data_IF_078365427855
#
_entry.id   IF_078365427855
#
_cell.length_a   1.000
_cell.length_b   1.000
_cell.length_c   1.000
_cell.angle_alpha   90.00
_cell.angle_beta   90.00
_cell.angle_gamma   90.00
#
_symmetry.space_group_name_H-M   'P 1'
#
loop_
_entity.id
_entity.type
_entity.pdbx_description
1 polymer ?
#
# COMPACT_ATOMS: atom_id res chain seq x y z
N UNK A 1 -7.19 -0.29 12.87
CA UNK A 1 -6.83 -1.17 11.73
C UNK A 1 -5.57 -0.81 11.28
N UNK A 2 -4.39 -1.07 10.62
CA UNK A 2 -3.76 -1.13 9.57
C UNK A 2 -4.44 -0.54 8.27
N UNK A 3 -4.49 0.32 7.79
CA UNK A 3 -5.13 0.57 6.57
C UNK A 3 -4.59 0.09 4.76
N UNK A 4 -3.05 0.47 5.49
CA UNK A 4 -2.41 -0.06 4.37
C UNK A 4 -2.06 -1.68 4.06
N UNK A 5 -1.83 -2.33 4.90
CA UNK A 5 -1.92 -3.72 5.41
C UNK A 5 -3.48 -4.40 4.94
N UNK A 6 -4.61 -3.63 5.17
CA UNK A 6 -5.70 -4.12 5.08
C UNK A 6 -5.82 -4.07 3.26
N UNK A 7 -5.51 -2.80 2.81
CA UNK A 7 -5.96 -2.56 1.50
C UNK A 7 -4.82 -3.67 0.68
N UNK A 8 -3.72 -3.52 1.18
CA UNK A 8 -2.81 -4.72 0.32
C UNK A 8 -3.41 -6.46 0.22
N UNK A 9 -4.08 -6.46 1.19
CA UNK A 9 -4.63 -7.70 1.47
C UNK A 9 -5.87 -8.12 0.62
N UNK A 10 -6.49 -7.03 1.08
CA UNK A 10 -7.93 -7.23 0.33
C UNK A 10 -7.50 -7.07 -1.17
N UNK A 11 -6.68 -5.99 -1.66
CA UNK A 11 -6.44 -6.43 -3.35
C UNK A 11 -5.83 -7.68 -3.78
N UNK A 12 -5.03 -8.24 -3.05
CA UNK A 12 -4.13 -9.99 -3.07
C UNK A 12 -5.70 -10.39 -3.19
N UNK A 13 -6.50 -11.13 -1.94
CA UNK A 13 -7.53 -11.86 -2.00
C UNK A 13 -8.03 -12.02 -2.70
N UNK A 14 -9.18 -10.62 -3.34
CA UNK A 14 -10.01 -10.44 -4.35
C UNK A 14 -9.49 -10.62 -5.42
N UNK A 15 -8.26 -9.93 -5.93
CA UNK A 15 -7.74 -10.05 -6.93
C UNK A 15 -8.22 -8.77 -8.31
N UNK A 16 -7.91 -8.20 -7.21
CA UNK A 16 -8.59 -6.83 -7.44
C UNK A 16 -7.49 -5.81 -8.94
N UNK A 17 -7.12 -6.24 -9.59
CA UNK A 17 -6.37 -5.44 -10.54
C UNK A 17 -7.07 -3.76 -10.48
N UNK A 18 -8.09 -3.90 -11.46
CA UNK A 18 -8.72 -2.61 -11.44
C UNK A 18 -8.11 -1.60 -10.60
N UNK A 19 -8.70 -1.62 -8.86
CA UNK A 19 -8.05 -1.07 -7.77
C UNK A 19 -6.77 -0.68 -7.44
N UNK A 20 -6.39 -1.66 -8.33
CA UNK A 20 -4.76 -2.00 -8.01
C UNK A 20 -4.04 -0.77 -8.72
N UNK A 21 -4.58 -0.77 -10.37
CA UNK A 21 -4.27 0.62 -11.22
C UNK A 21 -4.14 1.69 -10.85
N UNK A 22 -5.17 1.88 -9.17
CA UNK A 22 -5.48 3.62 -8.98
C UNK A 22 -4.38 3.81 -8.00
N UNK A 23 -4.28 2.36 -7.69
CA UNK A 23 -3.11 3.21 -6.22
C UNK A 23 -1.47 3.43 -6.55
N UNK A 24 -1.06 4.42 -5.60
CA UNK A 24 0.85 4.85 -6.02
C UNK A 24 0.96 4.72 -4.95
N UNK A 25 2.68 4.39 -5.01
CA UNK A 25 3.52 4.06 -4.21
C UNK A 25 3.21 5.40 -3.10
N UNK A 26 3.18 6.04 -3.22
CA UNK A 26 3.58 7.53 -2.78
C UNK A 26 2.10 7.42 -1.25
N UNK A 27 1.36 7.19 -1.43
CA UNK A 27 0.24 6.61 -0.76
C UNK A 27 0.74 5.81 0.27
N UNK A 28 1.64 5.01 0.29
CA UNK A 28 1.59 3.91 1.63
C UNK A 28 3.08 4.03 2.04
N UNK A 29 3.08 3.80 3.26
CA UNK A 29 4.63 4.09 4.53
C UNK A 29 5.20 3.65 3.20
N UNK A 30 6.49 4.28 3.69
CA UNK A 30 8.50 3.86 2.85
C UNK A 30 8.46 2.42 3.58
N UNK A 31 7.60 1.47 4.41
CA UNK A 31 7.67 0.30 4.61
C UNK A 31 7.45 -1.03 3.55
N UNK A 32 6.16 -0.06 2.77
CA UNK A 32 5.11 -0.98 2.49
C UNK A 32 6.26 -0.94 0.98
N UNK A 33 6.99 -0.14 0.30
CA UNK A 33 7.24 0.83 -0.78
C UNK A 33 8.17 -0.70 -1.58
N UNK A 34 8.67 -1.94 -1.43
CA UNK A 34 9.05 -2.54 -1.54
C UNK A 34 8.11 -3.75 -2.00
N UNK A 35 6.97 -3.81 -1.17
CA UNK A 35 6.52 -5.48 -1.19
C UNK A 35 5.61 -4.35 -2.68
N UNK A 36 5.06 -3.36 -2.40
CA UNK A 36 4.20 -2.71 -3.32
C UNK A 36 5.18 -2.78 -4.80
N UNK A 37 6.28 -2.43 -4.96
CA UNK A 37 7.30 -2.59 -6.26
C UNK A 37 6.81 -4.17 -6.36
N UNK A 38 7.03 -5.12 -5.66
CA UNK A 38 7.33 -6.85 -6.07
C UNK A 38 5.72 -7.25 -6.95
N UNK A 39 4.57 -6.34 -6.06
CA UNK A 39 3.05 -6.67 -6.67
C UNK A 39 3.10 -6.04 -7.86
N UNK A 40 3.70 -4.54 -8.48
CA UNK A 40 3.85 -4.18 -9.27
C UNK A 40 4.49 -4.81 -10.15
N UNK A 41 5.70 -5.39 -10.39
CA UNK A 41 5.95 -6.13 -10.94
C UNK A 41 5.97 -7.32 -11.19
N UNK A 42 5.12 -7.85 -10.89
CA UNK A 42 4.27 -9.08 -10.94
C UNK A 42 3.20 -9.02 -12.02
N UNK A 43 2.37 -7.80 -11.62
CA UNK A 43 1.73 -7.16 -12.85
C UNK A 43 1.50 -7.08 -14.13
N UNK A 44 2.86 -6.24 -14.16
CA UNK A 44 3.55 -5.97 -15.71
C UNK A 44 3.92 -6.96 -16.19
N UNK A 45 4.57 -7.85 -15.64
CA UNK A 45 5.24 -9.92 -16.07
C UNK A 45 3.83 -10.58 -16.79
N UNK A 46 2.59 -10.74 -15.75
CA UNK A 46 2.06 -11.44 -15.76
C UNK A 46 0.72 -11.00 -16.49
N UNK A 47 0.50 -10.12 -16.25
CA UNK A 47 -1.26 -9.15 -16.24
C UNK A 47 -2.16 -9.51 -15.55
N UNK A 48 -1.75 -9.85 -14.17
CA UNK A 48 -2.62 -10.12 -13.23
C UNK A 48 -2.03 -9.99 -11.95
N UNK A 49 -2.69 -9.89 -11.23
CA UNK A 49 -2.63 -9.95 -9.59
C UNK A 49 -2.20 -10.99 -9.26
N UNK A 50 -0.62 -10.69 -8.35
CA UNK A 50 -0.31 -12.04 -7.64
C UNK A 50 -0.99 -12.84 -6.38
N UNK A 51 -0.93 -13.65 -6.30
CA UNK A 51 -1.62 -14.26 -4.94
C UNK A 51 -0.12 -14.50 -3.74
N UNK A 52 -0.97 -14.13 -2.39
CA UNK A 52 0.09 -14.09 -1.74
C UNK A 52 0.78 -15.70 -1.52
N UNK A 53 0.54 -16.80 -2.46
CA UNK A 53 1.63 -17.60 -2.21
C UNK A 53 2.48 -17.30 -3.18
N UNK A 54 2.16 -16.51 -4.39
CA UNK A 54 3.12 -15.90 -5.33
C UNK A 54 4.17 -15.17 -4.78
N UNK A 55 3.54 -14.38 -4.35
CA UNK A 55 4.82 -13.53 -3.25
C UNK A 55 5.64 -14.11 -2.29
N UNK A 56 5.11 -14.93 -1.25
CA UNK A 56 6.05 -15.70 -0.63
C UNK A 56 7.11 -16.10 -1.43
N UNK A 57 6.85 -16.80 -2.71
CA UNK A 57 8.03 -17.12 -3.35
C UNK A 57 8.46 -16.41 -4.19
N UNK A 58 8.02 -15.37 -4.48
CA UNK A 58 8.90 -14.53 -5.27
C UNK A 58 10.08 -13.30 -4.32
N UNK A 59 9.58 -13.29 -3.22
CA UNK A 59 10.19 -12.40 -2.19
C UNK A 59 11.30 -13.00 -1.88
N UNK A 60 12.42 -11.75 -1.71
CA UNK A 60 13.90 -12.53 -1.31
C UNK A 60 14.16 -11.90 0.17
N UNK A 61 13.90 -10.68 0.21
CA UNK A 61 14.01 -10.12 1.80
C UNK A 61 13.12 -10.23 2.82
N UNK A 62 14.04 -10.47 3.84
CA UNK A 62 13.47 -10.84 5.07
C UNK A 62 12.64 -9.62 5.42
N UNK A 63 12.81 -8.55 5.45
CA UNK A 63 11.81 -7.51 5.93
C UNK A 63 10.52 -7.80 5.39
N UNK A 64 10.68 -7.67 4.07
CA UNK A 64 9.39 -7.59 3.43
C UNK A 64 8.66 -8.50 3.20
N UNK A 65 9.29 -10.22 3.42
CA UNK A 65 8.73 -11.66 3.57
C UNK A 65 7.96 -11.10 5.42
N UNK A 66 8.05 -10.35 6.34
CA UNK A 66 7.63 -10.56 7.59
C UNK A 66 6.50 -9.59 7.40
N UNK A 67 6.91 -8.33 6.48
CA UNK A 67 5.32 -7.85 6.58
C UNK A 67 4.50 -8.48 5.40
N UNK A 68 4.43 -9.19 4.72
CA UNK A 68 3.74 -9.97 3.94
C UNK A 68 3.00 -11.20 5.09
N UNK A 69 3.60 -11.65 5.89
CA UNK A 69 3.39 -12.23 6.84
C UNK A 69 2.10 -11.15 7.82
N UNK A 70 2.53 -9.97 7.96
CA UNK A 70 1.53 -8.95 9.30
C UNK A 70 0.64 -8.77 7.96
N UNK A 71 0.26 -8.44 6.69
CA UNK A 71 -0.90 -8.30 5.95
C UNK A 71 -1.76 -9.45 6.09
N UNK A 72 -0.86 -10.75 5.52
CA UNK A 72 -1.95 -12.33 5.42
C UNK A 72 -2.64 -12.15 7.15
N UNK A 73 -2.31 -11.87 8.20
CA UNK A 73 -3.10 -11.67 9.61
C UNK A 73 -3.52 -10.54 9.51
N UNK A 74 -3.48 -9.49 9.21
CA UNK A 74 -5.01 -8.61 9.12
C UNK A 74 -6.28 -8.85 8.93
N UNK A 75 -7.14 -8.71 9.76
CA UNK A 75 -8.61 -9.00 9.67
C UNK A 75 -8.99 -7.37 8.34
N UNK A 76 -9.82 -8.13 7.60
CA UNK A 76 -10.57 -6.91 6.53
C UNK A 76 -11.91 -6.92 6.37
N UNK A 77 -12.56 -5.94 6.49
CA UNK A 77 -14.24 -5.99 6.60
C UNK A 77 -14.65 -4.50 5.63
N UNK A 78 -13.60 -4.20 4.67
CA UNK A 78 -13.99 -3.22 4.00
C UNK A 78 -13.41 -3.86 2.49
N UNK A 79 -14.24 -3.27 1.80
CA UNK A 79 -13.63 -3.44 0.26
C UNK A 79 -12.34 -3.01 -0.42
N UNK A 80 -11.38 -3.06 -1.14
CA UNK A 80 -10.44 -2.83 -1.65
C UNK A 80 -10.36 -0.93 -2.12
N UNK A 81 -11.73 -0.86 -2.67
CA UNK A 81 -11.92 0.29 -3.25
C UNK A 81 -12.09 1.68 -2.07
N UNK A 82 -13.08 1.49 -0.95
CA UNK A 82 -13.09 2.04 0.14
C UNK A 82 -11.50 2.35 0.71
N UNK A 83 -11.13 1.23 1.21
CA UNK A 83 -9.56 1.07 1.94
C UNK A 83 -8.56 2.10 1.04
N UNK A 84 -8.46 2.13 -0.49
CA UNK A 84 -8.05 2.86 -1.57
C UNK A 84 -8.57 4.18 -1.13
N UNK A 85 -10.18 4.52 -0.70
CA UNK A 85 -10.08 5.92 -0.57
C UNK A 85 -9.48 6.62 0.81
N UNK A 86 -9.22 5.71 1.48
CA UNK A 86 -8.64 6.17 2.96
C UNK A 86 -7.32 6.10 2.76
N UNK A 87 -6.35 5.70 2.15
CA UNK A 87 -5.29 5.95 2.17
C UNK A 87 -4.88 7.06 1.17
N UNK A 88 -5.53 7.70 0.18
CA UNK A 88 -5.96 8.78 -0.30
C UNK A 88 -6.20 10.23 0.43
N UNK A 89 -7.38 9.60 1.20
CA UNK A 89 -7.73 10.98 2.24
C UNK A 89 -6.30 10.92 3.07
N UNK A 90 -5.29 9.70 3.97
CA UNK A 90 -4.47 10.40 5.06
C UNK A 90 -3.07 10.72 3.92
N UNK A 91 -2.56 10.26 2.95
CA UNK A 91 -2.00 11.12 1.86
C UNK A 91 -2.42 12.48 2.07
N UNK A 92 -2.89 13.09 1.82
CA UNK A 92 -3.53 14.02 1.64
C UNK A 92 -3.27 15.06 3.06
N UNK A 93 -3.46 14.75 4.13
CA UNK A 93 -3.70 15.14 4.97
C UNK A 93 -2.22 15.46 5.72
N UNK A 94 -1.49 14.63 5.54
CA UNK A 94 -0.03 14.82 6.05
C UNK A 94 0.68 15.55 4.91
N UNK A 95 -0.01 15.58 3.49
CA UNK A 95 0.75 16.70 2.42
C UNK A 95 0.56 18.21 2.94
N UNK A 96 -0.68 18.42 3.62
CA UNK A 96 -1.32 19.14 4.06
C UNK A 96 -0.64 19.65 4.77
N UNK A 97 -0.71 18.99 6.17
CA UNK A 97 -0.07 19.24 7.45
C UNK A 97 1.63 19.58 7.05
N UNK A 98 2.41 18.83 6.34
CA UNK A 98 4.10 19.18 6.02
C UNK A 98 3.68 20.84 4.91
N UNK A 99 2.83 20.78 4.10
CA UNK A 99 3.10 22.35 4.13
C UNK A 99 2.67 23.32 4.97
N UNK A 100 2.40 23.42 5.66
CA UNK A 100 1.74 23.94 6.66
C UNK A 100 2.84 24.09 7.69
N UNK A 101 3.61 23.44 8.14
CA UNK A 101 4.56 23.38 8.63
C UNK A 101 6.00 24.08 7.93
N UNK A 102 5.87 24.24 6.59
CA UNK A 102 6.75 24.69 6.32
C UNK A 102 6.59 26.52 5.79
N UNK A 103 5.28 26.15 5.93
CA UNK A 103 4.49 27.79 5.92
C UNK A 103 5.21 28.45 7.31
N UNK A 104 4.78 28.01 8.19
CA UNK A 104 5.00 28.53 9.80
C UNK A 104 6.56 28.61 10.18
N UNK A 105 7.34 27.63 9.33
CA UNK A 105 8.81 28.26 9.53
C UNK A 105 9.40 29.11 8.53
N UNK A 106 8.59 29.26 7.57
CA UNK A 106 9.22 30.32 6.65
C UNK A 106 8.65 31.90 7.38
N UNK A 107 7.32 31.82 7.96
CA UNK A 107 6.87 32.45 8.68
C UNK A 107 7.62 33.63 9.94
N UNK A 108 8.58 32.69 10.69
CA UNK A 108 8.82 32.90 12.02
C UNK A 108 10.55 33.27 11.37
N UNK A 109 11.10 32.98 10.45
CA UNK A 109 12.09 33.52 9.86
C UNK A 109 12.30 34.57 9.36
#
# INVERSE_FOLDING_TARGET
MNISSAFIKQVLVTQDFETWTQVRKHYLPSEYHRLFTEVDKHCEKFHKMPTMEDLKYELRDTATKELLYAVENVEVDADAFMLLQYLKNEFTQKEILNQLEDYVDNSIS
#
